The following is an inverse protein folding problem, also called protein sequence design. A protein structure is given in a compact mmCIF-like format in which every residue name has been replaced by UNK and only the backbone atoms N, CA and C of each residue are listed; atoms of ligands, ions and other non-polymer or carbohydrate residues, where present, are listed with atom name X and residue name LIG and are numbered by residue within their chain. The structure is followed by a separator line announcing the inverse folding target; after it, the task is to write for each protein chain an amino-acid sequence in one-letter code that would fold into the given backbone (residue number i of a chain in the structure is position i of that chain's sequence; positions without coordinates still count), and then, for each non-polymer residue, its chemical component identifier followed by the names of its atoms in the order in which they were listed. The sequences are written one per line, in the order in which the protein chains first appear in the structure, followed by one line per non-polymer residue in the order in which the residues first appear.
data_IF_449307084606
#
_entry.id   IF_449307084606
#
_cell.length_a   1.000
_cell.length_b   1.000
_cell.length_c   1.000
_cell.angle_alpha   90.00
_cell.angle_beta   90.00
_cell.angle_gamma   90.00
#
_symmetry.space_group_name_H-M   'P 1'
#
loop_
_entity.id
_entity.type
_entity.pdbx_description
1 polymer ?
#
# COMPACT_ATOMS: atom_id res chain seq x y z
N UNK A 1 -5.46 -3.16 -7.11
CA UNK A 1 -6.26 -2.18 -6.07
C UNK A 1 -6.82 -1.37 -6.74
N UNK A 2 -8.31 -0.75 -6.35
CA UNK A 2 -9.01 0.26 -7.35
C UNK A 2 -9.13 1.28 -5.91
N UNK A 3 -8.92 2.56 -5.98
CA UNK A 3 -9.00 3.63 -5.31
C UNK A 3 -9.65 5.09 -6.29
N UNK A 4 -10.76 4.90 -5.74
CA UNK A 4 -11.16 6.41 -6.55
C UNK A 4 -11.23 7.46 -5.47
N UNK A 5 -10.97 8.64 -5.84
CA UNK A 5 -10.27 9.77 -5.20
C UNK A 5 -12.41 10.68 -5.59
N UNK A 6 -12.52 11.18 -4.75
CA UNK A 6 -14.26 11.76 -4.87
C UNK A 6 -14.04 12.88 -4.23
N UNK A 7 -13.27 14.03 -5.10
CA UNK A 7 -13.67 15.18 -5.19
C UNK A 7 -14.85 15.99 -5.17
N UNK A 8 -15.40 16.62 -3.42
CA UNK A 8 -16.39 17.52 -3.88
C UNK A 8 -15.70 18.88 -3.36
N UNK A 9 -16.01 19.71 -3.84
CA UNK A 9 -16.02 21.11 -3.66
C UNK A 9 -16.71 22.37 -3.61
N UNK A 10 -17.13 22.90 -2.89
CA UNK A 10 -17.51 24.03 -2.85
C UNK A 10 -18.24 24.83 -1.39
N UNK A 11 -17.78 26.14 -1.00
CA UNK A 11 -18.35 26.53 0.62
C UNK A 11 -17.16 27.26 1.18
N UNK A 12 -17.01 28.42 1.27
CA UNK A 12 -15.85 29.28 1.66
C UNK A 12 -17.23 29.42 3.24
N UNK A 13 -15.67 29.08 4.29
CA UNK A 13 -15.71 29.59 5.92
C UNK A 13 -14.76 29.50 5.94
N UNK A 14 -13.48 30.58 6.66
CA UNK A 14 -12.45 30.24 6.99
C UNK A 14 -12.32 30.18 8.38
N UNK A 15 -13.00 29.99 9.59
CA UNK A 15 -13.15 29.60 10.75
C UNK A 15 -13.40 28.09 11.18
N UNK A 16 -13.97 27.29 10.04
CA UNK A 16 -14.00 25.96 9.84
C UNK A 16 -13.04 24.93 9.65
N UNK A 17 -11.35 25.77 9.21
CA UNK A 17 -10.65 24.87 8.62
C UNK A 17 -10.22 23.85 9.32
N UNK A 18 -9.88 23.91 10.92
CA UNK A 18 -9.18 22.88 11.72
C UNK A 18 -9.98 21.86 11.56
N UNK A 19 -11.21 21.42 11.38
CA UNK A 19 -11.81 20.19 11.64
C UNK A 19 -12.46 19.54 10.46
N UNK A 20 -12.30 20.05 9.28
CA UNK A 20 -12.87 19.50 8.36
C UNK A 20 -11.99 18.90 6.93
N UNK A 21 -10.67 19.36 7.34
CA UNK A 21 -9.38 18.85 6.42
C UNK A 21 -8.87 17.71 6.52
N UNK A 22 -8.55 16.71 7.93
CA UNK A 22 -8.16 15.40 7.47
C UNK A 22 -9.00 14.72 6.66
N UNK A 23 -9.06 14.77 5.97
CA UNK A 23 -9.17 13.43 4.99
C UNK A 23 -8.22 12.56 4.93
N UNK A 24 -8.77 11.48 5.42
CA UNK A 24 -7.83 10.45 6.22
C UNK A 24 -7.12 9.99 5.10
N UNK A 25 -5.77 10.23 5.10
CA UNK A 25 -5.10 9.18 4.01
C UNK A 25 -5.12 7.67 4.57
N UNK A 26 -4.85 6.86 4.43
CA UNK A 26 -4.56 5.16 4.64
C UNK A 26 -3.87 4.51 3.26
N UNK A 27 -3.44 3.50 3.75
CA UNK A 27 -3.05 2.57 3.54
C UNK A 27 -3.26 1.00 3.56
N UNK A 28 -3.15 -0.01 2.95
CA UNK A 28 -3.48 -1.20 3.28
C UNK A 28 -2.87 -2.22 2.35
N UNK A 29 -2.89 -3.82 2.97
CA UNK A 29 -2.20 -4.92 2.26
C UNK A 29 -3.39 -6.22 2.04
N UNK A 30 -3.33 -6.45 0.98
CA UNK A 30 -4.08 -7.85 1.52
C UNK A 30 -3.33 -8.83 0.53
N UNK A 31 -3.11 -10.10 1.59
CA UNK A 31 -2.52 -10.95 1.42
C UNK A 31 -3.40 -12.09 0.99
N UNK A 32 -3.43 -13.24 0.15
CA UNK A 32 -4.07 -14.18 -0.30
C UNK A 32 -3.02 -15.35 -1.40
N UNK A 33 -3.69 -16.66 -1.05
CA UNK A 33 -2.85 -17.57 -1.38
C UNK A 33 -3.28 -17.71 -3.09
N UNK A 34 -2.79 -18.61 -3.76
CA UNK A 34 -2.31 -19.07 -5.01
C UNK A 34 -4.11 -19.20 -5.33
N UNK A 35 -4.76 -19.82 -5.16
CA UNK A 35 -6.48 -20.05 -4.84
C UNK A 35 -7.42 -18.59 -5.08
N UNK A 36 -6.67 -17.37 -3.99
CA UNK A 36 -7.25 -16.47 -4.49
C UNK A 36 -7.87 -16.13 -2.76
N UNK A 37 -7.93 -17.41 -2.01
CA UNK A 37 -8.64 -17.10 -1.16
C UNK A 37 -7.85 -16.24 0.31
N UNK A 38 -8.20 -15.24 0.65
CA UNK A 38 -7.28 -14.52 1.96
C UNK A 38 -7.12 -14.89 3.02
N UNK A 39 -5.57 -14.91 2.84
CA UNK A 39 -5.07 -15.24 4.33
C UNK A 39 -5.01 -14.31 5.56
N UNK A 40 -4.86 -12.76 4.78
CA UNK A 40 -4.90 -11.66 6.09
C UNK A 40 -5.23 -10.36 5.28
N UNK A 41 -5.28 -9.51 6.39
CA UNK A 41 -5.50 -8.04 5.31
C UNK A 41 -5.23 -7.37 6.56
N UNK A 42 -4.86 -6.04 5.92
CA UNK A 42 -4.49 -4.90 6.71
C UNK A 42 -4.75 -3.51 6.21
N UNK A 43 -5.74 -2.28 6.94
CA UNK A 43 -6.07 -1.48 6.63
C UNK A 43 -5.08 -0.46 8.12
N UNK A 44 -4.96 0.91 7.56
CA UNK A 44 -3.70 1.75 8.34
C UNK A 44 -4.88 3.17 7.92
N UNK A 45 -4.91 3.37 8.83
CA UNK A 45 -5.44 5.22 8.65
C UNK A 45 -4.06 6.01 9.26
N UNK A 46 -3.11 6.59 8.41
CA UNK A 46 -2.25 7.27 8.51
C UNK A 46 -2.88 9.02 8.72
N UNK A 47 -2.27 9.42 10.55
CA UNK A 47 -2.29 10.41 10.22
C UNK A 47 -1.22 11.60 10.13
N UNK A 48 -0.60 11.22 9.17
CA UNK A 48 0.46 12.09 8.55
C UNK A 48 0.53 12.62 7.44
N UNK A 49 0.85 13.96 7.11
CA UNK A 49 0.23 14.53 5.49
C UNK A 49 1.68 13.93 4.97
N UNK A 50 1.50 11.67 4.87
CA UNK A 50 2.45 11.68 3.87
C UNK A 50 2.20 11.35 2.41
N UNK A 51 3.30 11.65 1.47
CA UNK A 51 2.64 11.63 0.14
C UNK A 51 2.27 10.26 -0.55
N UNK A 52 1.72 10.17 -1.46
CA UNK A 52 1.11 8.86 -1.95
C UNK A 52 1.88 7.85 -2.48
N UNK A 53 3.03 8.22 -2.60
CA UNK A 53 4.27 7.45 -2.90
C UNK A 53 4.78 7.02 -1.67
N UNK A 54 5.07 7.55 -0.32
CA UNK A 54 4.88 7.29 0.98
C UNK A 54 4.06 5.81 1.29
N UNK A 55 3.01 6.21 1.12
CA UNK A 55 1.44 5.71 1.40
C UNK A 55 2.07 4.27 1.02
N UNK A 56 1.91 4.29 -0.25
CA UNK A 56 2.42 2.73 -1.39
C UNK A 56 3.33 2.02 -0.70
N UNK A 57 4.44 2.59 -0.75
CA UNK A 57 5.71 2.23 -0.05
C UNK A 57 5.24 1.74 1.91
N UNK A 58 4.40 2.06 2.38
CA UNK A 58 4.14 2.02 4.12
C UNK A 58 2.80 0.52 3.41
N UNK A 59 1.99 0.38 2.49
CA UNK A 59 1.06 -0.53 2.63
C UNK A 59 2.21 -1.87 1.55
N UNK A 60 3.33 -1.65 0.77
CA UNK A 60 4.04 -2.28 0.72
C UNK A 60 4.80 -3.20 1.80
N UNK A 61 5.51 -2.88 2.37
CA UNK A 61 5.86 -3.27 3.38
C UNK A 61 5.33 -3.83 4.80
N UNK A 62 3.63 -2.88 4.60
CA UNK A 62 3.02 -4.14 5.69
C UNK A 62 2.37 -5.81 5.09
N UNK A 63 2.41 -5.63 3.50
CA UNK A 63 1.67 -6.76 2.83
C UNK A 63 3.19 -7.85 3.21
N UNK A 64 4.33 -7.46 3.56
CA UNK A 64 5.75 -7.80 3.75
C UNK A 64 5.66 -9.09 5.30
N UNK A 65 5.63 -8.04 5.70
CA UNK A 65 5.48 -8.01 7.24
C UNK A 65 4.17 -8.92 7.48
N UNK A 66 3.04 -8.59 7.05
CA UNK A 66 1.90 -10.06 7.30
C UNK A 66 2.50 -11.26 6.72
N UNK A 67 2.74 -10.94 5.54
CA UNK A 67 3.62 -12.67 4.94
C UNK A 67 4.78 -13.11 5.67
N UNK A 68 5.25 -12.23 6.45
CA UNK A 68 6.47 -12.91 7.18
C UNK A 68 6.13 -13.16 8.41
N UNK A 69 5.13 -12.69 8.84
CA UNK A 69 4.46 -12.90 10.02
C UNK A 69 3.72 -14.67 10.56
N UNK A 70 3.71 -15.14 8.86
CA UNK A 70 2.74 -16.14 8.35
C UNK A 70 4.16 -17.30 7.51
N UNK A 71 5.36 -16.96 7.84
CA UNK A 71 6.56 -17.62 7.40
C UNK A 71 6.53 -18.12 6.04
N UNK A 72 5.94 -16.99 5.08
CA UNK A 72 6.14 -17.62 3.75
C UNK A 72 7.48 -16.43 2.72
N UNK A 73 7.48 -17.52 2.40
CA UNK A 73 9.28 -17.54 1.73
C UNK A 73 9.28 -16.53 0.37
N UNK A 74 8.11 -16.85 -0.30
CA UNK A 74 7.64 -16.21 -1.68
C UNK A 74 6.50 -15.89 -1.98
N UNK A 75 6.55 -14.17 -1.90
CA UNK A 75 5.75 -13.50 -2.52
C UNK A 75 5.32 -12.89 -3.51
N UNK A 76 4.42 -12.47 -4.43
CA UNK A 76 4.02 -11.89 -5.18
C UNK A 76 3.43 -10.52 -4.73
N UNK A 77 4.02 -9.63 -5.33
CA UNK A 77 3.11 -7.79 -4.81
C UNK A 77 2.51 -7.71 -5.94
N UNK A 78 1.16 -7.42 -5.78
CA UNK A 78 0.51 -6.40 -7.20
C UNK A 78 0.16 -4.90 -6.70
N UNK A 79 0.74 -4.29 -7.18
CA UNK A 79 -0.04 -2.71 -6.99
C UNK A 79 -0.09 -2.23 -8.74
N UNK A 80 -0.90 -1.47 -8.42
CA UNK A 80 -1.29 -0.39 -9.07
C UNK A 80 -0.28 0.94 -9.46
N UNK A 81 -0.03 1.16 -8.51
CA UNK A 81 1.71 2.03 -8.66
C UNK A 81 2.71 1.72 -9.32
N UNK A 82 2.67 2.39 -10.40
CA UNK A 82 3.59 1.81 -11.46
C UNK A 82 5.20 2.43 -10.82
N UNK A 83 4.81 3.83 -10.36
CA UNK A 83 6.01 4.40 -9.59
C UNK A 83 7.11 3.31 -8.49
N UNK A 84 5.96 2.90 -7.46
CA UNK A 84 6.38 2.04 -6.56
C UNK A 84 7.06 0.49 -7.08
N UNK A 85 6.22 -0.25 -7.95
CA UNK A 85 6.61 -1.42 -8.80
C UNK A 85 8.40 -1.31 -9.13
N UNK A 86 8.47 -0.03 -9.82
CA UNK A 86 9.62 0.31 -10.61
C UNK A 86 10.93 0.07 -9.68
N UNK A 87 10.81 0.69 -8.85
CA UNK A 87 11.21 1.66 -7.78
C UNK A 87 12.41 -0.02 -6.55
N UNK A 88 10.57 -1.02 -6.42
CA UNK A 88 11.42 -2.22 -5.48
C UNK A 88 11.84 -3.39 -6.86
N UNK A 89 11.66 -3.22 -8.30
CA UNK A 89 12.42 -3.66 -8.93
C UNK A 89 14.06 -3.24 -9.42
N UNK A 90 14.26 -1.97 -8.72
CA UNK A 90 15.57 -1.38 -9.22
C UNK A 90 15.86 -1.12 -10.47
N UNK A 91 14.75 -0.30 -11.34
CA UNK A 91 14.38 0.15 -12.37
C UNK A 91 14.10 1.46 -12.12
N UNK A 92 14.47 2.55 -13.16
CA UNK A 92 13.65 3.65 -13.29
C UNK A 92 12.37 3.21 -13.75
N UNK A 93 11.05 3.79 -13.03
CA UNK A 93 9.84 3.33 -13.95
C UNK A 93 9.76 3.22 -15.06
N UNK A 94 9.23 1.91 -15.15
CA UNK A 94 8.72 1.12 -16.24
C UNK A 94 7.69 0.29 -15.73
N UNK A 95 6.44 0.07 -16.81
CA UNK A 95 5.23 0.56 -16.64
C UNK A 95 4.61 -1.37 -15.62
N UNK A 96 3.54 -0.45 -14.78
CA UNK A 96 3.34 -2.12 -13.52
C UNK A 96 2.81 -3.15 -13.99
N UNK A 97 3.13 -3.83 -13.55
CA UNK A 97 2.41 -5.23 -12.91
C UNK A 97 3.20 -6.58 -12.20
N UNK A 98 2.58 -6.92 -11.73
CA UNK A 98 3.72 -7.90 -10.51
C UNK A 98 5.16 -8.41 -10.96
N UNK A 99 5.65 -8.15 -9.45
CA UNK A 99 6.95 -8.77 -9.26
C UNK A 99 7.02 -9.58 -7.98
N UNK A 100 7.83 -10.25 -8.14
CA UNK A 100 8.67 -11.37 -6.85
C UNK A 100 9.22 -11.42 -6.27
N UNK A 101 8.88 -10.75 -4.86
CA UNK A 101 9.59 -10.78 -4.02
C UNK A 101 10.31 -12.17 -3.01
N UNK A 102 11.46 -12.81 -3.39
CA UNK A 102 11.77 -13.93 -2.33
C UNK A 102 12.37 -13.61 -0.84
N UNK A 103 11.80 -13.94 -0.09
CA UNK A 103 12.01 -13.94 1.43
C UNK A 103 13.25 -14.87 1.97
N UNK A 104 14.17 -15.19 2.06
CA UNK A 104 14.81 -16.12 2.21
C UNK A 104 14.78 -15.90 3.91
N UNK A 105 14.55 -16.75 4.86
CA UNK A 105 14.46 -16.79 6.33
C UNK A 105 15.93 -18.16 6.02
N UNK A 106 16.52 -17.13 7.09
CA UNK A 106 17.94 -18.28 7.55
C UNK A 106 16.92 -19.05 8.80
N UNK A 107 17.46 -19.88 8.95
CA UNK A 107 17.36 -20.98 9.77
C UNK A 107 18.23 -20.49 11.09
N UNK A 108 17.38 -19.80 12.58
CA UNK A 108 18.60 -19.70 13.27
C UNK A 108 18.54 -20.85 14.27
#
# INVERSE_FOLDING_TARGET
MLFGTHQIGNGQNPTLMDHFQLIGRGYGAVLRNSAGALLAAVAVQDQTLSSINVLEFKAILQGLKLAQSLSLSKVFIESDSSTAIAWVRGRAASLGRLFVITMSCSPS
#
